data_IF_213514400176
#
_entry.id   IF_213514400176
#
_cell.length_a   1.000
_cell.length_b   1.000
_cell.length_c   1.000
_cell.angle_alpha   90.00
_cell.angle_beta   90.00
_cell.angle_gamma   90.00
#
_symmetry.space_group_name_H-M   'P 1'
#
loop_
_entity.id
_entity.type
_entity.pdbx_description
1 polymer ?
#
# COMPACT_ATOMS: atom_id res chain seq x y z
N UNK A 1 -22.96 -16.65 10.54
CA UNK A 1 -21.45 -17.19 10.58
C UNK A 1 -20.79 -16.23 9.61
N UNK A 2 -19.87 -15.26 10.38
CA UNK A 2 -19.07 -13.80 9.66
C UNK A 2 -18.51 -14.66 8.42
N UNK A 3 -18.86 -14.26 7.32
CA UNK A 3 -18.26 -14.96 6.01
C UNK A 3 -16.81 -13.83 5.33
N UNK A 4 -16.00 -14.37 5.65
CA UNK A 4 -14.50 -13.78 5.70
C UNK A 4 -14.37 -14.06 3.82
N UNK A 5 -13.91 -13.05 3.53
CA UNK A 5 -13.24 -12.63 2.26
C UNK A 5 -11.88 -12.65 2.41
N UNK A 6 -10.89 -13.12 1.24
CA UNK A 6 -9.62 -13.15 1.25
C UNK A 6 -9.36 -11.61 0.38
N UNK A 7 -8.57 -10.87 0.82
CA UNK A 7 -8.08 -9.72 -0.13
C UNK A 7 -6.74 -9.85 -0.18
N UNK A 8 -6.10 -9.33 -1.59
CA UNK A 8 -4.90 -8.95 -1.94
C UNK A 8 -4.73 -7.79 -1.87
N UNK A 9 -3.94 -6.91 -1.46
CA UNK A 9 -3.84 -5.37 -1.30
C UNK A 9 -2.56 -5.39 -1.94
N UNK A 10 -1.68 -4.15 -2.53
CA UNK A 10 -1.24 -3.61 -2.77
C UNK A 10 -1.02 -2.93 -2.87
N UNK A 11 0.24 -2.14 -2.49
CA UNK A 11 0.88 -0.59 -1.03
C UNK A 11 2.00 0.06 -2.26
N UNK A 12 1.00 0.64 -3.65
CA UNK A 12 2.67 1.26 -3.59
C UNK A 12 2.95 2.50 -3.03
N UNK A 13 4.33 2.49 -3.36
CA UNK A 13 4.79 3.96 -2.63
C UNK A 13 6.15 4.51 -3.17
N UNK A 14 6.85 6.07 -3.03
CA UNK A 14 7.94 6.20 -3.78
C UNK A 14 9.18 6.51 -2.88
N UNK A 15 10.26 5.97 -2.80
CA UNK A 15 11.24 6.63 -2.43
C UNK A 15 12.94 6.69 -2.84
N UNK A 16 13.54 6.64 -2.20
CA UNK A 16 14.85 6.46 -2.65
C UNK A 16 15.16 5.13 -2.12
N UNK A 17 16.36 4.44 -3.07
CA UNK A 17 17.00 3.16 -2.39
C UNK A 17 17.67 3.14 -1.30
N UNK A 18 18.24 4.04 -0.43
CA UNK A 18 19.25 4.59 0.55
C UNK A 18 17.92 4.60 1.79
N UNK A 19 16.47 4.71 1.25
CA UNK A 19 15.68 4.63 2.47
C UNK A 19 14.37 3.17 2.84
N UNK A 20 14.57 2.84 1.37
CA UNK A 20 14.16 1.25 1.12
C UNK A 20 14.00 0.58 2.52
N UNK A 21 14.82 0.24 3.56
CA UNK A 21 14.84 -0.28 4.73
C UNK A 21 13.93 0.25 5.46
N UNK A 22 13.78 1.44 5.54
CA UNK A 22 13.31 2.32 6.22
C UNK A 22 11.43 1.98 6.31
N UNK A 23 11.03 2.31 4.74
CA UNK A 23 10.11 2.03 4.19
C UNK A 23 9.68 0.17 4.63
N UNK A 24 10.49 -0.65 4.45
CA UNK A 24 10.15 -1.87 4.95
C UNK A 24 9.55 -2.11 6.14
N UNK A 25 10.64 -0.91 7.11
CA UNK A 25 9.87 -1.70 8.77
C UNK A 25 8.45 -0.47 8.55
N UNK A 26 8.46 0.56 8.05
CA UNK A 26 7.01 0.82 8.21
C UNK A 26 6.28 0.35 7.70
N UNK A 27 5.76 -0.49 6.88
CA UNK A 27 5.15 -1.48 6.18
C UNK A 27 4.73 -2.45 7.02
N UNK A 28 5.95 -3.32 7.83
CA UNK A 28 6.05 -4.51 8.99
C UNK A 28 5.37 -3.80 10.09
N UNK A 29 5.32 -2.86 10.67
CA UNK A 29 4.57 -1.88 11.93
C UNK A 29 3.06 -1.76 11.25
N UNK A 30 3.03 -1.67 9.90
CA UNK A 30 1.51 -1.35 9.92
C UNK A 30 0.92 -2.92 9.56
N UNK A 31 1.26 -3.78 8.99
CA UNK A 31 0.86 -5.15 8.83
C UNK A 31 0.50 -5.66 10.52
N UNK A 32 1.92 -5.31 11.72
CA UNK A 32 1.61 -5.66 13.03
C UNK A 32 0.34 -5.34 13.52
N UNK A 33 -0.14 -4.32 13.33
CA UNK A 33 -1.37 -3.29 14.06
C UNK A 33 -1.99 -4.32 13.25
N UNK A 34 -2.70 -4.48 11.84
CA UNK A 34 -3.71 -5.22 11.17
C UNK A 34 -3.80 -6.33 11.76
N UNK A 35 -2.48 -7.33 11.90
CA UNK A 35 -2.87 -8.63 12.90
C UNK A 35 -3.23 -8.76 13.91
N UNK A 36 -3.32 -7.10 14.81
CA UNK A 36 -4.34 -7.30 15.95
C UNK A 36 -5.96 -7.50 15.75
N UNK A 37 -6.28 -7.07 14.55
CA UNK A 37 -7.96 -7.49 14.26
C UNK A 37 -8.15 -8.25 13.26
N UNK A 38 -7.16 -8.52 12.27
CA UNK A 38 -7.45 -9.86 11.01
C UNK A 38 -6.69 -10.25 10.52
N UNK A 39 -6.68 -11.40 10.30
CA UNK A 39 -6.18 -12.41 10.01
C UNK A 39 -5.27 -12.25 8.58
N UNK A 40 -3.90 -11.85 8.46
CA UNK A 40 -2.81 -11.83 7.33
C UNK A 40 -2.37 -13.07 7.07
N UNK A 41 -2.52 -13.44 5.87
CA UNK A 41 -2.63 -14.96 5.63
C UNK A 41 -0.78 -15.05 5.00
N UNK A 42 -0.42 -13.16 4.11
CA UNK A 42 0.83 -13.06 3.54
C UNK A 42 1.02 -11.75 3.53
N UNK A 43 2.53 -11.06 3.90
CA UNK A 43 2.77 -9.58 3.93
C UNK A 43 4.59 -10.05 3.75
N UNK A 44 4.68 -9.83 2.21
CA UNK A 44 6.25 -9.37 1.62
C UNK A 44 7.14 -8.93 2.31
N UNK A 45 8.04 -8.90 2.84
CA UNK A 45 9.17 -8.58 3.40
C UNK A 45 10.18 -7.99 2.69
N UNK A 46 10.03 -8.11 1.22
CA UNK A 46 10.31 -7.52 0.73
C UNK A 46 9.35 -6.56 -0.92
N UNK A 47 10.01 -5.45 -0.87
CA UNK A 47 9.59 -4.67 -1.71
C UNK A 47 9.82 -5.16 -3.20
N UNK A 48 8.89 -5.40 -4.02
CA UNK A 48 9.21 -5.33 -5.70
C UNK A 48 9.19 -3.68 -6.31
N UNK A 49 10.47 -3.87 -6.74
CA UNK A 49 10.78 -2.28 -7.62
C UNK A 49 10.55 -2.26 -9.45
N UNK A 50 9.10 -1.43 -9.22
CA UNK A 50 8.55 -1.06 -10.44
C UNK A 50 9.24 0.14 -11.81
N UNK A 51 10.45 0.71 -10.81
CA UNK A 51 11.00 1.82 -11.46
C UNK A 51 10.08 3.29 -11.77
N UNK A 52 10.48 3.91 -12.30
CA UNK A 52 9.73 5.40 -12.23
C UNK A 52 8.31 5.09 -13.50
N UNK A 53 7.33 3.94 -12.86
CA UNK A 53 5.92 3.36 -13.74
C UNK A 53 5.04 4.73 -13.47
N UNK A 54 4.82 5.13 -14.36
CA UNK A 54 3.44 6.27 -14.41
C UNK A 54 1.79 5.79 -14.53
N UNK A 55 1.24 6.53 -14.04
CA UNK A 55 1.59 7.92 -13.56
C UNK A 55 1.60 7.95 -11.81
N UNK A 56 1.84 7.10 -11.80
CA UNK A 56 1.87 6.38 -9.88
C UNK A 56 3.16 7.42 -9.81
N UNK A 57 4.46 7.35 -10.41
CA UNK A 57 5.49 7.70 -10.25
C UNK A 57 5.26 9.52 -9.52
N UNK A 58 5.20 9.67 -10.78
CA UNK A 58 4.92 11.43 -10.89
C UNK A 58 3.73 12.07 -9.77
N UNK A 59 2.74 11.23 -9.10
CA UNK A 59 1.54 11.13 -8.22
C UNK A 59 2.13 11.46 -7.36
N UNK A 60 3.03 10.02 -6.56
CA UNK A 60 3.90 9.81 -5.23
C UNK A 60 4.77 11.14 -5.20
N UNK A 61 5.70 11.16 -6.29
CA UNK A 61 6.90 12.17 -6.22
C UNK A 61 6.05 13.86 -5.80
N UNK A 62 5.59 14.20 -6.11
CA UNK A 62 4.99 15.23 -5.74
C UNK A 62 4.03 15.09 -4.51
N UNK A 63 4.09 14.94 -3.73
CA UNK A 63 3.99 14.76 -2.38
C UNK A 63 5.28 14.40 -1.07
N UNK A 64 6.03 14.47 -1.99
CA UNK A 64 8.03 14.54 -1.34
C UNK A 64 8.26 15.91 -1.76
N UNK A 65 7.99 16.67 -2.61
CA UNK A 65 8.63 17.86 -3.02
C UNK A 65 7.90 18.66 -2.02
N UNK A 66 8.86 20.09 -1.82
CA UNK A 66 7.73 20.92 -1.04
C UNK A 66 7.03 21.80 -2.27
N UNK A 67 5.62 22.58 -2.05
CA UNK A 67 5.27 23.21 -3.05
C UNK A 67 6.40 24.18 -2.88
N UNK A 68 6.25 24.84 -4.69
CA UNK A 68 7.74 25.94 -5.34
C UNK A 68 9.06 24.95 -5.65
N UNK A 69 8.77 23.68 -5.17
CA UNK A 69 10.60 23.55 -5.39
C UNK A 69 10.05 22.36 -6.45
N UNK A 70 11.61 22.05 -7.30
CA UNK A 70 11.07 20.78 -8.43
C UNK A 70 12.94 20.27 -8.44
N UNK A 71 12.56 18.95 -8.68
CA UNK A 71 14.20 18.01 -8.68
C UNK A 71 14.79 18.43 -10.15
N UNK A 72 15.69 18.41 -10.14
CA UNK A 72 16.88 18.41 -11.13
C UNK A 72 16.37 16.74 -11.83
N UNK A 73 16.35 16.69 -13.26
CA UNK A 73 16.48 14.95 -13.45
C UNK A 73 17.18 13.87 -12.76
N UNK A 74 18.41 14.47 -12.29
CA UNK A 74 19.53 13.09 -11.98
C UNK A 74 18.72 12.92 -10.05
N UNK A 75 18.33 14.33 -9.98
CA UNK A 75 17.66 14.10 -8.49
C UNK A 75 16.32 13.17 -8.63
N UNK A 76 15.77 12.95 -9.50
CA UNK A 76 14.33 12.04 -9.96
C UNK A 76 14.85 11.02 -9.89
N UNK A 77 15.90 10.49 -11.00
CA UNK A 77 16.30 9.15 -11.22
C UNK A 77 16.99 8.30 -9.71
N UNK A 78 17.01 9.03 -8.50
CA UNK A 78 17.47 8.53 -7.37
C UNK A 78 15.76 8.35 -7.05
N UNK A 79 14.79 8.35 -7.47
CA UNK A 79 13.68 7.90 -6.47
C UNK A 79 12.79 6.64 -7.33
N UNK A 80 12.56 5.54 -7.04
CA UNK A 80 11.88 4.43 -7.51
C UNK A 80 10.37 4.29 -6.78
N UNK A 81 9.55 3.98 -7.87
CA UNK A 81 8.19 3.28 -7.11
C UNK A 81 8.82 1.74 -6.94
N UNK A 82 7.87 1.76 -5.43
CA UNK A 82 8.06 0.04 -4.98
C UNK A 82 6.47 -0.29 -4.68
N UNK A 83 6.48 -1.41 -4.38
CA UNK A 83 5.53 -2.32 -3.65
C UNK A 83 5.69 -3.73 -2.68
N UNK A 84 4.63 -3.59 -2.04
CA UNK A 84 4.28 -4.59 -1.36
C UNK A 84 2.89 -5.44 -1.58
N UNK A 85 2.64 -6.47 -1.09
CA UNK A 85 1.69 -7.52 -0.92
C UNK A 85 1.76 -8.34 0.10
N UNK A 86 0.06 -7.77 0.74
CA UNK A 86 -0.52 -8.36 2.06
C UNK A 86 -2.07 -8.94 1.41
N UNK A 87 -2.01 -10.08 2.35
CA UNK A 87 -3.22 -10.82 1.55
C UNK A 87 -3.71 -11.05 3.47
N UNK A 88 -4.68 -10.65 3.58
CA UNK A 88 -5.56 -10.36 4.74
C UNK A 88 -7.09 -11.14 4.31
N UNK A 89 -7.74 -11.37 5.17
CA UNK A 89 -9.06 -11.58 5.92
C UNK A 89 -10.24 -10.16 5.89
N UNK A 90 -11.18 -9.59 5.11
CA UNK A 90 -11.68 -8.94 5.32
C UNK A 90 -13.18 -9.42 5.28
N UNK A 91 -13.53 -8.69 6.70
CA UNK A 91 -15.30 -9.36 7.41
C UNK A 91 -16.32 -8.98 6.27
N UNK A 92 -16.98 -9.67 5.66
CA UNK A 92 -17.75 -9.74 4.80
C UNK A 92 -19.50 -9.93 4.66
N UNK A 93 -19.71 -10.17 6.22
CA UNK A 93 -21.27 -9.69 6.75
C UNK A 93 -22.17 -9.17 6.24
N UNK A 94 -23.61 -9.25 6.27
CA UNK A 94 -24.42 -8.49 5.92
C UNK A 94 -24.75 -7.27 6.68
N UNK A 95 -24.09 -7.06 7.83
CA UNK A 95 -23.70 -6.04 8.53
C UNK A 95 -22.56 -5.46 8.72
N UNK A 96 -21.48 -5.89 7.75
CA UNK A 96 -20.51 -5.59 7.35
C UNK A 96 -20.14 -4.06 6.53
N UNK A 97 -20.26 -2.86 6.86
CA UNK A 97 -19.93 -1.87 6.05
C UNK A 97 -19.18 -1.90 5.13
N UNK A 98 -19.18 -1.68 3.90
CA UNK A 98 -18.27 -1.28 3.05
C UNK A 98 -16.36 -0.48 3.10
N UNK A 99 -17.12 -0.25 4.51
CA UNK A 99 -15.51 0.58 5.21
C UNK A 99 -14.95 -0.42 5.59
N UNK A 100 -15.21 -2.01 5.57
CA UNK A 100 -13.89 -2.46 6.65
C UNK A 100 -12.65 -2.55 5.37
N UNK A 101 -12.46 -2.83 4.46
CA UNK A 101 -11.57 -3.17 2.87
C UNK A 101 -11.02 -1.83 2.67
N UNK A 102 -11.77 -0.61 3.31
CA UNK A 102 -11.13 0.95 2.74
C UNK A 102 -10.32 1.16 4.46
N UNK A 103 -10.82 0.49 5.55
CA UNK A 103 -10.11 0.49 6.69
C UNK A 103 -8.62 -0.39 6.59
N UNK A 104 -8.84 -1.74 6.25
CA UNK A 104 -7.60 -2.47 5.96
C UNK A 104 -6.47 -1.59 4.84
N UNK A 105 -7.30 -1.13 4.02
CA UNK A 105 -6.17 -0.32 2.80
C UNK A 105 -5.44 0.83 3.07
N UNK A 106 -6.32 1.37 4.44
CA UNK A 106 -5.85 2.94 4.87
C UNK A 106 -4.57 2.78 6.18
N UNK A 107 -4.98 1.19 6.84
CA UNK A 107 -4.27 0.91 7.73
C UNK A 107 -2.80 0.25 6.73
N UNK A 108 -2.85 -0.03 5.71
CA UNK A 108 -1.24 -0.74 5.08
C UNK A 108 -0.88 0.21 4.24
N UNK A 109 -0.85 1.50 4.46
CA UNK A 109 -0.80 2.92 3.96
C UNK A 109 0.83 3.07 4.91
N UNK A 110 1.77 3.70 3.86
CA UNK A 110 2.97 3.85 5.14
C UNK A 110 3.59 5.71 5.24
N UNK A 111 2.53 6.04 4.42
CA UNK A 111 2.78 7.40 5.11
C UNK A 111 1.77 8.24 5.89
N UNK A 112 1.51 7.25 6.68
CA UNK A 112 0.66 7.33 8.33
C UNK A 112 1.41 9.11 8.96
N UNK A 113 2.69 9.64 9.09
CA UNK A 113 2.91 10.61 9.28
C UNK A 113 2.62 11.64 8.48
N UNK A 114 1.75 12.42 9.81
CA UNK A 114 1.30 13.87 8.84
C UNK A 114 2.66 14.97 8.51
N UNK A 115 2.56 15.30 7.27
CA UNK A 115 3.41 16.28 6.64
C UNK A 115 3.57 16.51 5.55
N UNK A 116 3.79 17.96 5.18
CA UNK A 116 4.64 17.67 3.69
C UNK A 116 6.10 18.44 4.43
N UNK A 117 6.79 17.79 3.19
CA UNK A 117 6.45 16.88 2.54
C UNK A 117 6.35 15.62 2.99
N UNK A 118 5.54 14.96 2.47
CA UNK A 118 5.47 13.11 2.63
C UNK A 118 6.63 12.37 2.69
N UNK A 119 7.10 11.60 3.87
CA UNK A 119 8.04 10.76 3.15
C UNK A 119 7.98 9.59 2.57
N UNK A 120 7.17 9.00 2.63
CA UNK A 120 6.69 7.20 2.07
C UNK A 120 5.71 7.63 1.58
N UNK A 121 5.49 8.61 0.49
CA UNK A 121 3.88 8.70 0.08
C UNK A 121 3.25 7.20 -0.32
N UNK A 122 2.22 6.79 -0.36
CA UNK A 122 1.33 5.58 -0.59
C UNK A 122 0.04 5.54 -1.18
N UNK A 123 -0.44 4.52 -1.75
CA UNK A 123 -1.23 4.41 -2.65
C UNK A 123 -1.79 2.65 -1.89
N UNK A 124 -2.69 2.22 -1.61
CA UNK A 124 -2.63 0.75 -1.43
C UNK A 124 -4.15 0.78 -2.46
N UNK A 125 -4.30 -0.21 -3.19
CA UNK A 125 -5.49 -1.43 -3.82
C UNK A 125 -5.46 -2.53 -3.31
N UNK A 126 -6.82 -2.73 -3.36
CA UNK A 126 -7.40 -4.20 -2.70
C UNK A 126 -7.86 -4.70 -4.07
N UNK A 127 -7.76 -6.20 -4.09
CA UNK A 127 -8.62 -7.04 -5.01
C UNK A 127 -8.95 -7.87 -4.29
N UNK A 128 -10.09 -8.70 -4.14
CA UNK A 128 -10.63 -9.34 -3.87
C UNK A 128 -10.05 -10.70 -4.63
N UNK A 129 -9.66 -12.10 -3.77
CA UNK A 129 -9.12 -13.30 -4.17
C UNK A 129 -9.77 -14.20 -3.73
N UNK A 130 -10.04 -15.58 -4.31
CA UNK A 130 -10.46 -16.65 -3.40
C UNK A 130 -9.63 -17.51 -2.81
N UNK A 131 -9.65 -18.33 -1.99
CA UNK A 131 -9.03 -19.03 -0.99
C UNK A 131 -7.73 -19.52 -1.71
N UNK A 132 -8.19 -19.99 -3.11
CA UNK A 132 -6.93 -20.51 -3.74
C UNK A 132 -6.66 -19.55 -4.75
N UNK A 133 -6.45 -18.19 -3.99
CA UNK A 133 -5.86 -16.99 -4.91
C UNK A 133 -6.25 -16.56 -6.31
N UNK A 134 -7.29 -17.26 -7.03
CA UNK A 134 -7.85 -16.41 -7.82
C UNK A 134 -8.33 -14.96 -7.78
N UNK A 135 -8.09 -14.21 -8.58
CA UNK A 135 -8.91 -13.16 -8.42
C UNK A 135 -10.63 -13.22 -8.93
N UNK A 136 -11.35 -12.42 -8.40
CA UNK A 136 -12.87 -12.74 -7.98
C UNK A 136 -13.43 -11.91 -8.99
N UNK A 137 -14.17 -11.73 -10.05
CA UNK A 137 -14.75 -10.75 -11.19
C UNK A 137 -15.78 -9.76 -9.77
N UNK A 138 -16.13 -8.64 -10.45
CA UNK A 138 -17.28 -7.94 -9.93
C UNK A 138 -16.08 -7.13 -8.77
N UNK A 139 -15.17 -7.03 -8.10
CA UNK A 139 -14.54 -6.10 -7.33
C UNK A 139 -13.60 -5.03 -7.46
N UNK A 140 -13.54 -4.14 -8.52
CA UNK A 140 -12.21 -3.19 -8.39
C UNK A 140 -12.52 -2.41 -7.42
N UNK A 141 -12.34 -2.37 -6.64
CA UNK A 141 -11.95 -1.20 -5.49
C UNK A 141 -10.42 -0.12 -6.11
N UNK A 142 -10.92 1.05 -6.24
CA UNK A 142 -9.42 1.82 -6.70
C UNK A 142 -9.61 3.37 -5.71
#
# INVERSE_FOLDING_TARGET
>A
MKDDSAWCFLTKFVCRYDQLDEAKARHQRCVDVLREKNTVYFSSEQAYQAGQVEPTFKLLLSEIIPPGDNLTPAEEEEYSVFFFVTIVDVPNGPDAADDEVRFVSAKLEIDFESGVPAKFPSRTRGIRVSQTGHELEGCIYQ
#
